data_IF_158591268948
#
_entry.id   IF_158591268948
#
_cell.length_a   1.000
_cell.length_b   1.000
_cell.length_c   1.000
_cell.angle_alpha   90.00
_cell.angle_beta   90.00
_cell.angle_gamma   90.00
#
_symmetry.space_group_name_H-M   'P 1'
#
loop_
_entity.id
_entity.type
_entity.pdbx_description
1 polymer ?
#
# COMPACT_ATOMS: atom_id res chain seq x y z
N UNK A 1 -7.35 2.35 15.33
CA UNK A 1 -7.58 1.81 14.87
C UNK A 1 -6.91 0.43 15.04
N UNK A 2 -7.41 -0.73 14.33
CA UNK A 2 -7.17 -1.80 14.80
C UNK A 2 -7.26 -3.22 13.19
N UNK A 3 -6.02 -3.83 13.33
CA UNK A 3 -5.65 -4.64 12.33
C UNK A 3 -6.41 -5.95 12.77
N UNK A 4 -7.15 -6.46 11.81
CA UNK A 4 -7.06 -7.81 11.29
C UNK A 4 -6.01 -8.64 10.74
N UNK A 5 -4.62 -9.27 11.29
CA UNK A 5 -3.75 -10.01 10.98
C UNK A 5 -3.67 -11.17 9.89
N UNK A 6 -4.61 -11.69 10.74
CA UNK A 6 -4.97 -13.53 9.95
C UNK A 6 -5.96 -14.20 11.48
N UNK A 7 -6.86 -14.46 10.41
CA UNK A 7 -7.85 -15.72 11.59
C UNK A 7 -7.69 -16.65 10.47
N UNK A 8 -7.70 -18.12 11.54
CA UNK A 8 -7.73 -19.49 11.15
C UNK A 8 -9.11 -20.03 11.74
N UNK A 9 -9.73 -21.08 11.15
CA UNK A 9 -10.64 -22.11 11.93
C UNK A 9 -10.18 -23.37 11.71
N UNK A 10 -10.62 -24.48 12.47
CA UNK A 10 -10.67 -26.14 11.86
C UNK A 10 -11.51 -26.80 10.62
N UNK A 11 -10.91 -26.81 9.50
CA UNK A 11 -11.61 -26.93 8.67
C UNK A 11 -12.97 -28.04 8.81
N UNK A 12 -13.02 -29.09 9.37
CA UNK A 12 -14.14 -29.70 10.21
C UNK A 12 -14.88 -28.72 10.43
N UNK A 13 -15.30 -27.68 10.50
CA UNK A 13 -16.50 -26.95 11.16
C UNK A 13 -16.88 -25.90 9.95
N UNK A 14 -15.98 -26.04 8.68
CA UNK A 14 -16.42 -24.72 7.95
C UNK A 14 -17.57 -24.32 6.99
N UNK A 15 -18.44 -25.62 7.11
CA UNK A 15 -20.05 -26.05 6.84
C UNK A 15 -20.92 -24.66 8.14
N UNK A 16 -20.15 -24.35 9.61
CA UNK A 16 -20.55 -23.47 10.13
C UNK A 16 -20.46 -22.03 10.17
N UNK A 17 -19.65 -21.80 8.96
CA UNK A 17 -18.59 -20.46 8.61
C UNK A 17 -18.51 -19.66 9.86
N UNK A 18 -17.20 -20.58 10.50
CA UNK A 18 -16.82 -20.07 12.29
C UNK A 18 -16.09 -18.97 11.60
N UNK A 19 -15.72 -18.47 10.91
CA UNK A 19 -15.07 -17.35 10.70
C UNK A 19 -16.11 -16.16 10.19
N UNK A 20 -16.93 -15.93 10.17
CA UNK A 20 -18.08 -15.44 10.54
C UNK A 20 -18.60 -14.72 12.33
N UNK A 21 -18.51 -15.82 12.77
CA UNK A 21 -18.73 -15.97 14.10
C UNK A 21 -17.79 -15.14 14.94
N UNK A 22 -16.37 -15.07 14.64
CA UNK A 22 -15.14 -14.96 14.95
C UNK A 22 -15.45 -13.37 14.66
N UNK A 23 -15.03 -13.16 13.26
CA UNK A 23 -15.40 -11.35 12.83
C UNK A 23 -16.26 -10.97 13.89
N UNK A 24 -17.60 -11.68 14.21
CA UNK A 24 -18.56 -10.25 15.00
C UNK A 24 -18.19 -10.30 15.84
N UNK A 25 -17.91 -11.02 16.71
CA UNK A 25 -16.83 -11.47 18.04
C UNK A 25 -16.43 -9.90 18.16
N UNK A 26 -15.02 -10.10 17.05
CA UNK A 26 -13.90 -9.22 16.94
C UNK A 26 -14.71 -8.06 16.94
N UNK A 27 -15.57 -7.62 15.98
CA UNK A 27 -16.19 -6.53 15.88
C UNK A 27 -17.13 -5.77 16.79
N UNK A 28 -17.23 -6.24 17.65
CA UNK A 28 -18.06 -6.06 19.04
C UNK A 28 -17.33 -5.79 20.04
N UNK A 29 -15.89 -6.61 19.87
CA UNK A 29 -15.36 -6.08 21.09
C UNK A 29 -14.73 -5.00 20.66
N UNK A 30 -13.92 -4.59 19.47
CA UNK A 30 -13.18 -3.65 19.02
C UNK A 30 -14.16 -2.27 19.21
N UNK A 31 -15.79 -2.27 19.25
CA UNK A 31 -16.57 -1.58 19.37
C UNK A 31 -16.71 -1.08 20.87
N UNK A 32 -16.61 -2.19 21.86
CA UNK A 32 -16.63 -1.54 23.25
C UNK A 32 -14.92 -1.20 23.76
N UNK A 33 -14.26 -1.40 23.16
CA UNK A 33 -12.80 -0.83 23.39
C UNK A 33 -13.16 0.64 22.85
N UNK A 34 -14.33 0.85 22.12
CA UNK A 34 -14.27 2.29 21.68
C UNK A 34 -13.30 2.63 20.09
N UNK A 35 -12.99 0.99 19.75
CA UNK A 35 -12.15 1.66 18.18
C UNK A 35 -13.58 1.72 16.52
N UNK A 36 -13.19 3.25 16.13
CA UNK A 36 -14.02 3.32 15.03
C UNK A 36 -13.52 2.64 13.75
N UNK A 37 -12.29 2.29 13.73
CA UNK A 37 -12.06 1.82 12.22
C UNK A 37 -11.29 0.55 12.50
N UNK A 38 -11.40 -0.76 11.88
CA UNK A 38 -10.66 -2.07 11.34
C UNK A 38 -10.43 -1.88 10.24
N UNK A 39 -9.33 -2.24 9.85
CA UNK A 39 -8.64 -2.59 8.74
C UNK A 39 -8.53 -4.21 8.62
N UNK A 40 -8.89 -4.56 7.59
CA UNK A 40 -8.99 -5.73 7.43
C UNK A 40 -7.97 -7.42 7.01
N UNK A 41 -6.97 -6.62 5.99
CA UNK A 41 -6.22 -6.42 5.48
C UNK A 41 -6.18 -6.63 3.65
N UNK A 42 -5.18 -6.95 2.93
CA UNK A 42 -5.65 -6.50 1.19
C UNK A 42 -6.75 -8.45 1.39
N UNK A 43 -7.18 -8.41 0.17
CA UNK A 43 -8.46 -9.34 -0.83
C UNK A 43 -9.59 -9.27 -0.04
N UNK A 44 -10.64 -10.04 -0.68
CA UNK A 44 -11.81 -10.32 -0.27
C UNK A 44 -12.31 -11.26 -1.04
N UNK A 45 -12.73 -12.81 -0.28
CA UNK A 45 -13.37 -13.71 -1.04
C UNK A 45 -14.76 -13.57 -0.66
N UNK A 46 -15.15 -12.38 -0.18
CA UNK A 46 -16.78 -12.00 -0.56
C UNK A 46 -17.59 -11.51 0.97
N UNK A 47 -16.52 -12.45 2.21
CA UNK A 47 -17.00 -11.42 3.54
C UNK A 47 -16.97 -10.63 3.89
N UNK A 48 -15.61 -9.91 3.44
CA UNK A 48 -15.78 -8.33 3.87
C UNK A 48 -16.31 -7.40 3.79
N UNK A 49 -17.07 -7.64 2.37
CA UNK A 49 -17.85 -6.94 1.71
C UNK A 49 -19.41 -6.89 2.29
N UNK A 50 -19.40 -8.23 2.25
CA UNK A 50 -21.08 -8.75 3.20
C UNK A 50 -20.55 -7.78 4.22
N UNK A 51 -19.44 -7.79 5.04
CA UNK A 51 -19.77 -6.85 6.70
C UNK A 51 -19.47 -5.97 6.32
N UNK A 52 -19.84 -4.76 5.87
CA UNK A 52 -19.77 -3.79 5.32
C UNK A 52 -18.29 -3.08 4.74
N UNK A 53 -17.21 -3.71 4.93
CA UNK A 53 -16.32 -3.35 4.68
C UNK A 53 -15.78 -2.26 3.24
N UNK A 54 -15.59 -1.12 3.34
CA UNK A 54 -14.79 -0.49 1.87
C UNK A 54 -13.78 -1.02 1.78
N UNK A 55 -13.46 -0.37 0.07
CA UNK A 55 -11.57 -0.83 -0.32
C UNK A 55 -10.95 -0.13 0.67
N UNK A 56 -9.89 -0.29 1.03
CA UNK A 56 -9.00 0.23 1.37
C UNK A 56 -7.39 0.63 0.33
N UNK A 57 -6.60 1.08 1.58
CA UNK A 57 -5.47 1.44 0.45
C UNK A 57 -4.95 0.41 -0.87
N UNK A 58 -4.67 0.97 -1.67
CA UNK A 58 -3.79 -0.36 -2.64
C UNK A 58 -2.63 -0.98 -2.51
N UNK A 59 -2.48 -1.94 -1.95
CA UNK A 59 -1.17 -2.44 -1.55
C UNK A 59 -0.47 -3.12 -2.96
N UNK A 60 0.65 -2.25 -3.27
CA UNK A 60 1.81 -1.94 -4.36
C UNK A 60 2.94 -2.87 -3.99
N UNK A 61 3.35 -3.84 -4.78
CA UNK A 61 4.27 -4.83 -4.98
C UNK A 61 5.81 -3.52 -5.58
N UNK A 62 6.33 -3.49 -4.96
CA UNK A 62 7.72 -2.86 -5.67
C UNK A 62 9.31 -3.21 -5.16
N UNK A 63 9.70 -3.60 -6.22
CA UNK A 63 11.07 -4.27 -6.53
C UNK A 63 12.48 -2.96 -6.75
N UNK A 64 12.54 -2.54 -5.63
CA UNK A 64 13.77 -1.43 -6.10
C UNK A 64 15.55 -2.05 -6.43
N UNK A 65 16.07 -2.16 -7.63
CA UNK A 65 16.84 -2.21 -7.79
C UNK A 65 18.31 -1.47 -7.96
N UNK A 66 19.26 -1.57 -7.42
CA UNK A 66 20.42 -0.19 -7.07
C UNK A 66 21.09 -0.16 -8.94
N UNK A 67 21.19 -1.48 -9.18
CA UNK A 67 21.66 -1.45 -10.92
C UNK A 67 21.01 -1.48 -12.03
N UNK A 68 20.92 -0.28 -12.84
CA UNK A 68 19.93 -0.49 -14.41
C UNK A 68 19.97 -1.26 -14.84
N UNK A 69 20.84 -2.25 -14.98
CA UNK A 69 21.27 -3.58 -16.39
C UNK A 69 20.65 -4.90 -14.90
N UNK A 70 20.75 -4.70 -14.11
CA UNK A 70 19.97 -5.70 -12.99
C UNK A 70 18.17 -5.05 -13.22
N UNK A 71 17.93 -3.92 -13.27
CA UNK A 71 16.51 -3.54 -13.32
C UNK A 71 16.22 -3.61 -14.37
N UNK A 72 16.55 -3.82 -15.45
CA UNK A 72 16.14 -3.86 -17.41
C UNK A 72 16.02 -5.97 -17.18
N UNK A 73 16.87 -6.69 -16.59
CA UNK A 73 16.70 -7.53 -16.45
C UNK A 73 15.04 -7.95 -15.76
N UNK A 74 15.03 -7.81 -14.40
CA UNK A 74 14.18 -8.12 -13.72
C UNK A 74 12.86 -7.60 -13.96
N UNK A 75 12.80 -6.41 -14.54
CA UNK A 75 11.70 -5.60 -15.27
C UNK A 75 10.55 -6.92 -16.32
N UNK A 76 11.96 -7.79 -16.94
CA UNK A 76 10.95 -9.06 -17.89
C UNK A 76 10.20 -9.69 -17.35
N UNK A 77 10.39 -9.92 -16.19
CA UNK A 77 9.53 -10.76 -15.09
C UNK A 77 8.43 -10.29 -14.43
N UNK A 78 9.12 -9.06 -13.32
CA UNK A 78 8.21 -8.44 -12.44
C UNK A 78 7.06 -7.49 -12.70
N UNK A 79 7.13 -7.34 -14.58
CA UNK A 79 6.05 -5.79 -15.10
C UNK A 79 6.75 -4.54 -15.14
N UNK A 80 6.21 -4.40 -16.11
CA UNK A 80 6.19 -3.02 -16.35
C UNK A 80 5.79 -1.84 -15.62
N UNK A 81 4.63 -2.08 -14.84
CA UNK A 81 3.56 -1.69 -13.73
C UNK A 81 4.08 -1.37 -12.28
N UNK A 82 4.39 -0.60 -11.38
CA UNK A 82 3.95 0.41 -10.91
C UNK A 82 4.10 2.02 -11.53
N UNK A 83 3.40 2.41 -12.14
CA UNK A 83 3.12 3.63 -12.16
C UNK A 83 2.98 4.47 -11.63
N UNK A 84 2.05 3.98 -10.73
CA UNK A 84 2.33 5.20 -9.26
C UNK A 84 3.45 5.07 -9.04
N UNK A 85 4.13 4.24 -8.49
CA UNK A 85 5.76 4.35 -7.70
C UNK A 85 6.95 5.11 -8.68
N UNK A 86 6.57 4.46 -10.17
CA UNK A 86 7.68 4.96 -11.17
C UNK A 86 7.59 6.86 -10.84
N UNK A 87 6.55 7.22 -10.78
CA UNK A 87 6.38 9.39 -11.23
C UNK A 87 7.18 8.87 -9.72
N UNK A 88 6.88 8.68 -8.34
CA UNK A 88 7.47 9.17 -7.15
C UNK A 88 8.87 8.72 -7.06
N UNK A 89 9.59 7.94 -7.56
CA UNK A 89 10.78 7.01 -7.39
C UNK A 89 11.42 8.25 -8.39
N UNK A 90 11.36 8.07 -9.27
CA UNK A 90 11.86 9.24 -10.73
C UNK A 90 12.04 10.65 -10.01
N UNK A 91 10.93 10.97 -9.34
CA UNK A 91 11.00 12.25 -8.92
C UNK A 91 12.05 11.92 -7.41
N UNK A 92 12.11 11.61 -6.46
CA UNK A 92 12.85 10.94 -5.56
C UNK A 92 14.48 10.77 -5.76
N UNK A 93 14.23 9.97 -7.08
CA UNK A 93 16.08 9.66 -7.85
C UNK A 93 16.39 10.70 -8.43
N UNK A 94 16.03 11.91 -8.57
CA UNK A 94 16.38 12.95 -9.32
C UNK A 94 16.88 14.03 -7.83
N UNK A 95 15.80 14.04 -7.21
CA UNK A 95 16.61 15.12 -5.87
C UNK A 95 17.86 14.42 -5.37
N UNK A 96 18.00 12.82 -5.49
CA UNK A 96 19.05 12.29 -4.76
C UNK A 96 20.54 12.52 -6.00
N UNK A 97 20.20 12.47 -7.43
CA UNK A 97 21.15 13.12 -8.34
C UNK A 97 21.81 14.33 -7.92
N UNK A 98 20.79 15.36 -8.09
CA UNK A 98 20.55 16.79 -7.88
C UNK A 98 21.26 17.74 -6.66
N UNK A 99 21.21 16.63 -5.07
CA UNK A 99 21.78 17.03 -3.88
C UNK A 99 23.33 16.45 -4.45
N UNK A 100 23.88 16.40 -5.02
CA UNK A 100 24.60 15.21 -5.62
C UNK A 100 25.73 16.70 -6.58
N UNK A 101 24.78 17.39 -7.38
CA UNK A 101 25.24 18.48 -7.93
C UNK A 101 25.35 19.53 -7.41
N UNK A 102 26.00 20.45 -6.93
CA UNK A 102 25.89 21.96 -5.97
C UNK A 102 25.76 23.17 -6.83
N UNK A 103 25.58 23.00 -8.11
CA UNK A 103 25.22 24.14 -9.31
C UNK A 103 23.54 24.13 -9.30
N UNK A 104 23.25 25.82 -9.58
CA UNK A 104 22.10 25.84 -9.56
C UNK A 104 20.94 25.59 -10.23
N UNK A 105 21.37 24.95 -11.05
CA UNK A 105 20.61 23.72 -11.11
C UNK A 105 19.78 22.49 -10.71
N UNK A 106 20.98 22.47 -9.64
CA UNK A 106 20.57 21.04 -8.46
C UNK A 106 19.68 21.70 -7.66
N UNK A 107 19.27 22.94 -7.26
CA UNK A 107 18.28 23.51 -6.52
C UNK A 107 16.70 23.29 -7.04
N UNK A 108 16.64 23.59 -8.81
CA UNK A 108 15.66 24.06 -9.30
C UNK A 108 15.37 22.45 -9.68
N UNK A 109 15.68 21.40 -9.75
CA UNK A 109 15.52 20.22 -9.58
C UNK A 109 15.01 19.65 -8.77
N UNK A 110 15.58 19.97 -7.32
CA UNK A 110 14.83 19.44 -5.80
C UNK A 110 13.48 20.48 -5.77
N UNK A 111 13.63 21.62 -6.17
CA UNK A 111 11.61 21.99 -6.21
C UNK A 111 11.12 21.66 -6.91
N UNK A 112 11.20 20.98 -8.29
CA UNK A 112 10.48 20.15 -8.90
C UNK A 112 10.26 18.97 -8.52
N UNK A 113 10.77 18.23 -7.93
CA UNK A 113 10.90 16.59 -7.16
C UNK A 113 9.74 16.91 -6.27
N UNK A 114 10.04 17.62 -5.16
CA UNK A 114 9.63 18.36 -3.66
C UNK A 114 8.20 18.38 -4.70
N UNK A 115 7.62 19.30 -5.53
CA UNK A 115 6.34 19.59 -6.14
C UNK A 115 5.75 18.13 -6.63
N UNK A 116 6.51 17.40 -7.73
CA UNK A 116 6.04 16.10 -7.56
C UNK A 116 5.12 15.23 -6.82
N UNK A 117 6.19 15.14 -5.53
CA UNK A 117 5.97 14.41 -4.61
C UNK A 117 4.84 14.66 -3.29
N UNK A 118 4.70 16.14 -3.70
CA UNK A 118 3.18 16.90 -2.93
C UNK A 118 2.25 16.86 -3.95
N UNK A 119 2.30 16.63 -5.12
CA UNK A 119 1.05 16.72 -6.20
C UNK A 119 0.45 14.77 -5.96
N UNK A 120 1.76 14.21 -5.76
CA UNK A 120 1.24 12.41 -5.81
C UNK A 120 0.38 12.42 -4.45
N UNK A 121 1.26 12.94 -3.25
CA UNK A 121 0.50 13.00 -2.08
C UNK A 121 -0.72 13.81 -1.79
N UNK A 122 -0.85 14.52 -2.92
CA UNK A 122 -2.65 15.09 -2.54
C UNK A 122 -3.68 14.52 -3.75
N UNK A 123 -3.19 13.63 -4.56
CA UNK A 123 -4.00 12.30 -5.25
C UNK A 123 -4.60 11.63 -4.44
N UNK A 124 -3.88 11.18 -3.27
CA UNK A 124 -3.89 10.31 -2.48
C UNK A 124 -4.48 10.68 -0.96
N UNK A 125 -5.02 11.96 -1.19
CA UNK A 125 -5.99 12.87 0.14
C UNK A 125 -7.56 13.39 -0.59
N UNK A 126 -8.01 12.26 -1.80
CA UNK A 126 -9.23 12.07 -1.98
C UNK A 126 -9.99 11.01 -1.78
#
# INVERSE_FOLDING_TARGET
MQYGIASSYDAQFAAFRPGKIVTAYQLDAARRAGIETIDLGAGDSGYKREGGAVAGPEILDLLIVRNRPAASLLGLRWGAESEIAREAYLAASKLRDTGRDRGEGGRMGALLALGALAAAALTFAE
#
